data_IF_875200066120
#
_entry.id   IF_875200066120
#
_cell.length_a   1.000
_cell.length_b   1.000
_cell.length_c   1.000
_cell.angle_alpha   90.00
_cell.angle_beta   90.00
_cell.angle_gamma   90.00
#
_symmetry.space_group_name_H-M   'P 1'
#
loop_
_entity.id
_entity.type
_entity.pdbx_description
1 polymer ?
#
# COMPACT_ATOMS: atom_id res chain seq x y z
N UNK A 1 -6.57 4.70 11.61
CA UNK A 1 -7.85 3.37 11.66
C UNK A 1 -7.38 2.23 10.60
N UNK A 2 -7.22 1.46 11.03
CA UNK A 2 -6.61 0.50 10.57
C UNK A 2 -7.86 -0.49 10.23
N UNK A 3 -7.71 -1.61 8.83
CA UNK A 3 -8.49 -2.10 7.91
C UNK A 3 -8.79 -3.78 8.80
N UNK A 4 -9.66 -4.16 9.02
CA UNK A 4 -9.80 -5.57 9.26
C UNK A 4 -9.48 -6.01 8.28
N UNK A 5 -8.74 -7.06 8.48
CA UNK A 5 -8.01 -8.20 7.32
C UNK A 5 -7.12 -7.67 6.18
N UNK A 6 -6.63 -6.62 6.36
CA UNK A 6 -5.25 -6.30 5.63
C UNK A 6 -3.65 -6.68 5.72
N UNK A 7 -3.42 -7.40 4.74
CA UNK A 7 -2.07 -7.89 5.22
C UNK A 7 -1.03 -7.09 6.01
N UNK A 8 -0.83 -5.74 6.02
CA UNK A 8 -0.11 -5.11 7.11
C UNK A 8 -1.11 -3.51 7.20
N UNK A 9 -0.24 -2.56 8.39
CA UNK A 9 -1.04 -1.47 8.55
C UNK A 9 0.34 -0.76 8.88
N UNK A 10 0.40 0.50 8.90
CA UNK A 10 1.61 1.76 8.82
C UNK A 10 0.81 2.77 9.17
N UNK A 11 1.35 3.42 10.24
CA UNK A 11 1.37 4.83 10.94
C UNK A 11 2.33 5.20 10.60
N UNK A 12 2.15 6.75 10.38
CA UNK A 12 2.85 7.89 9.65
C UNK A 12 2.58 8.85 10.18
N UNK A 13 3.46 9.58 10.23
CA UNK A 13 3.57 11.16 10.48
C UNK A 13 3.91 11.99 9.34
N UNK A 14 3.20 12.79 8.56
CA UNK A 14 3.72 13.63 7.58
C UNK A 14 4.39 14.39 7.71
N UNK A 15 6.12 13.56 7.25
CA UNK A 15 6.94 14.11 7.04
C UNK A 15 6.96 15.44 5.96
N UNK A 16 7.13 15.48 4.78
CA UNK A 16 7.01 16.00 3.58
C UNK A 16 5.78 16.23 2.87
N UNK A 17 5.29 17.40 1.78
CA UNK A 17 4.61 17.09 0.70
C UNK A 17 5.32 18.36 -0.11
N UNK A 18 5.10 17.52 -1.72
CA UNK A 18 5.81 17.96 -2.77
C UNK A 18 4.42 17.99 -3.72
N UNK A 19 3.75 19.27 -4.01
CA UNK A 19 2.96 18.96 -5.65
C UNK A 19 3.53 18.68 -7.09
N UNK A 20 2.59 17.97 -7.47
CA UNK A 20 3.24 17.41 -8.69
C UNK A 20 2.00 17.23 -9.54
N UNK A 21 1.97 18.30 -10.75
CA UNK A 21 0.96 18.61 -11.64
C UNK A 21 -0.51 18.68 -10.53
N UNK A 22 -1.25 17.49 -10.91
CA UNK A 22 -2.73 17.57 -10.00
C UNK A 22 -2.60 15.90 -9.66
N UNK A 23 -1.50 15.72 -8.54
CA UNK A 23 -1.36 15.03 -7.40
C UNK A 23 -0.56 15.71 -6.91
N UNK A 24 -0.24 15.58 -5.28
CA UNK A 24 0.59 15.91 -4.11
C UNK A 24 1.32 14.30 -3.73
N UNK A 25 2.84 14.69 -3.98
CA UNK A 25 3.31 13.47 -3.19
C UNK A 25 3.47 13.66 -1.18
N UNK A 26 3.05 13.15 -1.08
CA UNK A 26 3.28 12.90 0.75
C UNK A 26 4.70 12.07 1.16
N UNK A 27 5.55 12.49 1.85
CA UNK A 27 6.26 11.49 2.24
C UNK A 27 6.23 11.31 3.96
N UNK A 28 5.78 10.27 4.21
CA UNK A 28 5.23 9.48 5.71
C UNK A 28 6.99 9.24 6.21
N UNK A 29 6.88 9.83 7.59
CA UNK A 29 7.94 8.45 8.29
C UNK A 29 6.84 7.61 9.31
N UNK A 30 7.77 6.73 8.99
CA UNK A 30 7.16 5.49 9.60
C UNK A 30 6.99 5.59 10.80
N UNK A 31 5.93 5.79 12.36
CA UNK A 31 6.52 5.56 13.56
C UNK A 31 5.69 4.30 14.26
N UNK A 32 5.15 3.16 13.29
CA UNK A 32 4.72 1.79 13.55
C UNK A 32 4.10 1.08 12.21
N UNK A 33 4.53 -0.13 12.58
CA UNK A 33 4.35 -1.04 11.25
C UNK A 33 3.82 -2.16 12.16
N UNK A 34 2.95 -3.18 11.12
CA UNK A 34 2.61 -4.14 11.67
C UNK A 34 2.36 -5.47 10.69
N UNK A 35 1.95 -6.42 10.84
CA UNK A 35 1.91 -7.24 9.61
C UNK A 35 1.60 -8.75 9.26
N UNK A 36 0.56 -9.24 8.56
CA UNK A 36 -0.69 -10.46 9.05
C UNK A 36 -0.08 -11.53 7.51
N UNK A 37 0.39 -10.77 7.00
CA UNK A 37 0.23 -11.68 5.58
C UNK A 37 -0.55 -12.31 5.13
N UNK A 38 -0.91 -13.62 4.24
CA UNK A 38 -1.81 -13.82 3.40
C UNK A 38 -1.35 -13.54 1.90
N UNK A 39 -2.60 -13.70 0.95
CA UNK A 39 -2.56 -13.24 -0.37
C UNK A 39 -2.72 -11.81 -0.70
N UNK A 40 -2.36 -11.12 -1.28
CA UNK A 40 -2.01 -10.03 -1.65
C UNK A 40 -3.13 -9.24 -2.98
N UNK A 41 -4.16 -8.43 -2.42
CA UNK A 41 -4.77 -8.07 -3.80
C UNK A 41 -4.14 -6.96 -4.79
N UNK A 42 -4.30 -7.85 -6.13
CA UNK A 42 -3.62 -6.93 -7.30
C UNK A 42 -4.58 -6.30 -8.26
N UNK A 43 -4.21 -5.59 -8.35
CA UNK A 43 -5.16 -4.59 -10.00
C UNK A 43 -4.14 -4.40 -10.44
N UNK A 44 -3.75 -4.85 -11.74
CA UNK A 44 -3.46 -4.69 -13.03
C UNK A 44 -4.56 -4.89 -14.52
N UNK A 45 -4.26 -3.90 -15.39
CA UNK A 45 -4.79 -3.22 -16.34
C UNK A 45 -6.00 -2.97 -16.35
N UNK A 46 -6.66 -2.41 -14.81
CA UNK A 46 -8.14 -2.07 -14.90
C UNK A 46 -8.77 -3.11 -14.32
N UNK A 47 -8.67 -4.50 -13.88
CA UNK A 47 -8.86 -5.54 -13.54
C UNK A 47 -8.32 -5.88 -11.70
N UNK A 48 -9.15 -6.63 -10.60
CA UNK A 48 -8.01 -7.34 -9.89
C UNK A 48 -8.00 -8.39 -10.63
N UNK A 49 -6.83 -9.15 -10.33
CA UNK A 49 -6.17 -10.19 -10.05
C UNK A 49 -5.36 -10.80 -8.99
N UNK A 50 -5.11 -12.10 -9.20
CA UNK A 50 -3.77 -12.71 -8.40
C UNK A 50 -2.42 -12.93 -9.06
N UNK A 51 -1.76 -13.03 -8.23
CA UNK A 51 -0.38 -13.09 -8.36
C UNK A 51 0.05 -14.73 -8.80
N UNK A 52 0.46 -14.70 -10.36
CA UNK A 52 0.68 -15.85 -10.89
C UNK A 52 1.95 -15.94 -11.04
N UNK A 53 2.57 -16.98 -10.34
CA UNK A 53 4.14 -17.70 -10.26
C UNK A 53 4.63 -17.59 -11.55
N UNK A 54 5.82 -17.32 -11.97
CA UNK A 54 6.06 -17.76 -13.64
C UNK A 54 6.33 -18.89 -13.73
N UNK A 55 6.02 -19.35 -15.24
CA UNK A 55 5.76 -20.89 -15.26
C UNK A 55 4.98 -21.80 -15.21
N UNK A 56 3.90 -21.20 -14.14
CA UNK A 56 2.51 -21.83 -13.71
C UNK A 56 1.39 -21.76 -15.50
#
# INVERSE_FOLDING_TARGET
>A
PYLKGALAYMDCQVYAKHVAGDHTIFIGKVDEIELFGGEPLVFSQGKYTDIVPPGS
#
